data_IF_655708368919
#
_entry.id   IF_655708368919
#
_cell.length_a   1.000
_cell.length_b   1.000
_cell.length_c   1.000
_cell.angle_alpha   90.00
_cell.angle_beta   90.00
_cell.angle_gamma   90.00
#
_symmetry.space_group_name_H-M   'P 1'
#
loop_
_entity.id
_entity.type
_entity.pdbx_description
1 polymer ?
#
# COMPACT_ATOMS: atom_id res chain seq x y z
N UNK A 1 12.47 -49.45 -0.65
CA UNK A 1 11.35 -49.06 0.56
C UNK A 1 12.34 -48.15 1.49
N UNK A 2 12.75 -46.74 0.78
CA UNK A 2 13.50 -45.64 0.99
C UNK A 2 13.08 -44.05 0.94
N UNK A 3 11.98 -44.10 0.72
CA UNK A 3 10.99 -43.03 0.64
C UNK A 3 10.24 -42.46 1.19
N UNK A 4 9.84 -42.96 2.40
CA UNK A 4 9.14 -42.80 3.96
C UNK A 4 9.89 -42.19 5.05
N UNK A 5 11.63 -42.38 5.19
CA UNK A 5 11.71 -41.31 5.92
C UNK A 5 12.33 -40.16 5.81
N UNK A 6 12.64 -39.11 4.76
CA UNK A 6 12.51 -37.75 4.11
C UNK A 6 11.54 -37.00 4.96
N UNK A 7 10.16 -37.75 4.93
CA UNK A 7 9.05 -36.87 4.43
C UNK A 7 8.55 -36.35 6.40
N UNK A 8 9.02 -37.05 7.14
CA UNK A 8 9.35 -37.21 8.46
C UNK A 8 10.46 -35.70 9.14
N UNK A 9 11.19 -35.78 8.69
CA UNK A 9 12.14 -34.62 9.07
C UNK A 9 12.00 -33.34 8.50
N UNK A 10 11.53 -33.11 7.21
CA UNK A 10 10.70 -31.92 6.40
C UNK A 10 9.47 -31.51 6.73
N UNK A 11 8.50 -32.54 8.03
CA UNK A 11 7.80 -31.89 8.59
C UNK A 11 8.01 -31.36 9.95
N UNK A 12 8.59 -32.64 10.80
CA UNK A 12 9.37 -31.73 11.62
C UNK A 12 10.16 -30.47 11.87
N UNK A 13 10.93 -30.24 10.62
CA UNK A 13 11.06 -29.05 10.48
C UNK A 13 10.54 -27.72 10.68
N UNK A 14 9.48 -27.62 9.87
CA UNK A 14 8.26 -26.92 9.86
C UNK A 14 7.81 -26.81 10.96
N UNK A 15 7.69 -28.01 11.72
CA UNK A 15 7.13 -28.02 12.73
C UNK A 15 7.42 -27.37 13.79
N UNK A 16 8.79 -27.25 13.72
CA UNK A 16 9.59 -26.61 15.18
C UNK A 16 10.11 -25.25 14.46
N UNK A 17 9.91 -25.32 13.23
CA UNK A 17 9.92 -23.24 12.51
C UNK A 17 8.33 -22.69 13.00
N UNK A 18 7.76 -23.52 12.72
CA UNK A 18 6.45 -22.84 13.24
C UNK A 18 6.16 -22.63 14.49
N UNK A 19 6.87 -23.59 15.64
CA UNK A 19 6.67 -23.08 17.15
C UNK A 19 7.70 -22.12 17.26
N UNK A 20 8.95 -21.95 17.12
CA UNK A 20 10.10 -20.91 17.02
C UNK A 20 9.48 -19.65 16.69
N UNK A 21 8.61 -19.45 15.56
CA UNK A 21 7.76 -18.28 15.17
C UNK A 21 7.11 -17.97 15.76
N UNK A 22 5.48 -18.59 16.41
CA UNK A 22 5.06 -18.62 17.26
C UNK A 22 5.18 -18.11 18.97
N UNK A 23 6.51 -18.50 19.49
CA UNK A 23 7.15 -18.29 20.75
C UNK A 23 7.68 -16.85 20.29
N UNK A 24 8.09 -15.75 19.52
CA UNK A 24 9.01 -14.68 19.24
C UNK A 24 7.99 -13.42 19.28
N UNK A 25 8.15 -12.52 20.36
CA UNK A 25 7.25 -11.38 19.79
C UNK A 25 8.32 -10.49 18.99
N UNK A 26 7.12 -10.04 18.08
CA UNK A 26 7.59 -9.88 16.42
C UNK A 26 7.54 -9.00 16.68
N UNK A 27 6.78 -7.67 17.85
CA UNK A 27 7.26 -6.51 18.06
C UNK A 27 8.32 -5.85 18.41
N UNK A 28 9.73 -5.69 17.32
CA UNK A 28 10.50 -5.18 17.97
C UNK A 28 10.62 -3.74 17.53
N UNK A 29 11.23 -2.60 18.15
CA UNK A 29 11.36 -1.26 18.35
C UNK A 29 11.70 -0.83 16.79
N UNK A 30 12.65 -1.53 16.25
CA UNK A 30 13.51 -1.23 15.22
C UNK A 30 12.26 -1.95 13.78
N UNK A 31 11.70 -2.61 13.99
CA UNK A 31 10.28 -3.39 13.37
C UNK A 31 9.29 -2.55 13.08
N UNK A 32 9.07 -1.42 14.28
CA UNK A 32 7.82 -0.52 14.21
C UNK A 32 8.46 0.26 13.71
N UNK A 33 9.72 1.26 13.47
CA UNK A 33 10.29 1.78 13.24
C UNK A 33 10.36 1.93 11.55
N UNK A 34 10.47 0.51 11.01
CA UNK A 34 10.62 0.72 9.57
C UNK A 34 9.50 0.51 8.90
N UNK A 35 8.40 0.15 9.83
CA UNK A 35 7.25 -0.39 9.43
C UNK A 35 6.59 0.77 9.15
N UNK A 36 6.81 1.78 10.16
CA UNK A 36 5.97 3.42 10.48
C UNK A 36 6.56 4.18 9.02
N UNK A 37 8.01 4.11 8.84
CA UNK A 37 8.87 4.94 8.19
C UNK A 37 8.75 4.34 6.67
N UNK A 38 7.98 3.12 6.45
CA UNK A 38 7.66 2.62 5.48
C UNK A 38 5.82 2.91 4.91
N UNK A 39 5.08 2.68 6.02
CA UNK A 39 3.89 3.02 5.97
C UNK A 39 3.80 4.74 5.58
N UNK A 40 4.74 5.24 6.50
CA UNK A 40 4.62 7.43 6.16
C UNK A 40 5.12 7.31 4.72
N UNK A 41 5.89 6.62 4.18
CA UNK A 41 6.55 6.68 2.91
C UNK A 41 5.62 6.14 1.74
N UNK A 42 4.98 5.30 1.77
CA UNK A 42 3.36 4.91 1.16
C UNK A 42 2.55 6.15 1.30
N UNK A 43 2.12 6.22 2.33
CA UNK A 43 0.72 7.43 2.60
C UNK A 43 1.40 8.64 1.37
N UNK A 44 2.75 9.19 1.77
CA UNK A 44 2.85 10.46 1.40
C UNK A 44 3.22 10.31 0.08
N UNK A 45 3.37 9.05 -0.58
CA UNK A 45 4.04 8.82 -2.49
C UNK A 45 2.37 8.29 -3.10
N UNK A 46 1.63 7.53 -1.81
CA UNK A 46 0.58 6.45 -2.87
C UNK A 46 -0.59 7.23 -2.98
N UNK A 47 -0.89 8.77 -2.01
CA UNK A 47 -1.75 9.28 -2.61
C UNK A 47 -1.83 10.25 -4.46
N UNK A 48 -2.35 9.55 -5.15
CA UNK A 48 -2.41 10.30 -6.50
C UNK A 48 -2.13 11.30 -7.23
N UNK A 49 -2.49 12.46 -6.43
CA UNK A 49 -2.57 13.83 -6.41
C UNK A 49 -1.81 14.80 -5.35
N UNK A 50 -1.07 14.62 -4.51
CA UNK A 50 -0.04 14.92 -3.28
C UNK A 50 1.36 15.63 -4.04
N UNK A 51 1.90 15.12 -5.19
CA UNK A 51 3.08 15.40 -5.30
C UNK A 51 2.99 16.42 -6.52
N UNK A 52 2.75 17.73 -6.08
CA UNK A 52 2.63 18.57 -6.52
C UNK A 52 4.05 19.51 -6.85
N UNK A 53 4.87 18.89 -6.01
CA UNK A 53 6.10 19.54 -5.54
C UNK A 53 7.23 20.39 -6.78
N UNK A 54 7.29 19.78 -8.07
CA UNK A 54 7.63 20.57 -8.79
C UNK A 54 6.61 22.05 -9.50
N UNK A 55 5.60 21.94 -8.73
CA UNK A 55 4.48 23.07 -9.46
C UNK A 55 5.01 24.07 -8.97
N UNK A 56 5.67 24.33 -7.82
CA UNK A 56 6.53 25.66 -7.13
C UNK A 56 7.45 26.20 -8.49
N UNK A 57 7.51 25.61 -9.03
CA UNK A 57 9.18 26.08 -9.96
C UNK A 57 8.63 26.19 -11.40
N UNK A 58 7.30 25.62 -11.69
CA UNK A 58 7.23 25.34 -13.51
C UNK A 58 6.21 27.01 -14.01
N UNK A 59 6.95 27.52 -14.55
CA UNK A 59 6.71 28.63 -15.56
C UNK A 59 5.82 28.55 -16.71
N UNK A 60 5.47 27.06 -17.07
CA UNK A 60 5.33 27.12 -18.59
C UNK A 60 4.65 25.67 -17.98
N UNK A 61 3.33 24.82 -18.71
CA UNK A 61 2.69 24.03 -19.19
C UNK A 61 3.45 22.56 -19.31
N UNK A 62 4.30 22.84 -20.28
CA UNK A 62 5.15 21.73 -20.34
C UNK A 62 6.20 21.43 -19.22
N UNK A 63 6.85 22.31 -18.58
CA UNK A 63 7.44 22.16 -17.06
C UNK A 63 6.49 21.24 -16.52
N UNK A 64 4.98 21.19 -16.10
CA UNK A 64 4.55 20.73 -15.22
C UNK A 64 4.33 19.49 -15.80
N UNK A 65 3.86 19.11 -16.84
CA UNK A 65 3.88 17.57 -17.90
C UNK A 65 5.22 16.83 -16.93
N UNK A 66 6.06 17.41 -17.58
CA UNK A 66 7.73 16.67 -17.39
C UNK A 66 7.88 16.39 -15.65
N UNK A 67 7.27 17.47 -15.04
CA UNK A 67 7.58 17.56 -13.26
C UNK A 67 6.70 16.30 -12.49
N UNK A 68 5.54 16.21 -13.62
CA UNK A 68 4.44 15.16 -13.40
C UNK A 68 5.19 13.74 -13.32
N UNK A 69 5.30 13.90 -14.73
CA UNK A 69 6.01 12.32 -14.96
C UNK A 69 7.52 11.95 -14.18
N UNK A 70 8.13 12.74 -13.85
CA UNK A 70 9.37 12.17 -13.13
C UNK A 70 8.76 11.88 -11.35
N UNK A 71 7.69 12.71 -11.10
CA UNK A 71 7.33 12.19 -9.97
C UNK A 71 5.93 10.82 -9.96
N UNK A 72 5.68 10.42 -10.76
CA UNK A 72 4.65 9.25 -11.02
C UNK A 72 6.11 8.30 -11.24
N UNK A 73 6.97 7.94 -11.81
CA UNK A 73 8.05 7.42 -12.17
C UNK A 73 8.65 6.87 -10.33
N UNK A 74 8.94 7.45 -9.77
CA UNK A 74 8.94 7.41 -8.30
C UNK A 74 8.28 6.58 -7.11
N UNK A 75 7.04 7.57 -7.34
CA UNK A 75 5.85 6.67 -6.63
C UNK A 75 6.04 5.12 -7.04
N UNK A 76 6.10 5.04 -8.60
CA UNK A 76 5.60 3.58 -9.13
C UNK A 76 6.87 2.65 -8.72
N UNK A 77 8.39 3.23 -8.09
CA UNK A 77 9.17 2.27 -7.63
C UNK A 77 9.48 2.06 -6.38
N UNK A 78 8.57 3.19 -5.00
CA UNK A 78 8.44 3.01 -4.08
C UNK A 78 6.99 1.76 -4.15
N UNK A 79 6.15 1.91 -4.52
CA UNK A 79 4.80 1.09 -4.25
C UNK A 79 5.40 0.23 -4.48
N UNK A 80 6.00 -0.52 -5.61
CA UNK A 80 6.17 -1.89 -5.70
C UNK A 80 7.54 -2.21 -5.08
N UNK A 81 8.77 -1.42 -4.52
CA UNK A 81 9.78 -2.08 -3.84
C UNK A 81 9.29 -1.88 -2.43
N UNK A 82 8.77 -0.99 -1.76
CA UNK A 82 8.04 -0.92 -0.26
C UNK A 82 7.75 -2.16 0.02
N UNK A 83 6.61 -2.64 -0.42
CA UNK A 83 5.70 -3.99 0.34
C UNK A 83 6.60 -4.81 0.47
N UNK A 84 7.39 -5.29 -0.74
CA UNK A 84 8.29 -6.08 -0.91
C UNK A 84 9.65 -6.19 0.19
N UNK A 85 10.34 -4.68 0.28
CA UNK A 85 11.01 -4.41 1.15
C UNK A 85 10.60 -5.17 3.02
N UNK A 86 9.10 -4.73 2.94
CA UNK A 86 8.84 -4.86 4.25
C UNK A 86 8.37 -6.66 4.42
N UNK A 87 8.34 -7.05 3.70
CA UNK A 87 7.67 -8.70 3.12
C UNK A 87 9.30 -9.23 4.15
N UNK A 88 10.24 -8.63 3.72
CA UNK A 88 11.82 -9.58 3.89
C UNK A 88 12.04 -8.96 5.29
N UNK A 89 11.95 -8.15 6.23
CA UNK A 89 11.91 -7.90 7.94
C UNK A 89 10.92 -8.51 8.57
N UNK A 90 9.74 -8.85 8.34
CA UNK A 90 8.80 -9.50 8.86
C UNK A 90 8.74 -10.79 8.85
N UNK A 91 8.61 -11.49 9.62
CA UNK A 91 8.85 -12.81 10.09
C UNK A 91 7.32 -13.35 9.30
N UNK A 92 7.45 -15.01 8.68
CA UNK A 92 6.39 -15.75 7.75
C UNK A 92 4.91 -15.01 8.15
N UNK A 93 4.81 -15.73 9.52
CA UNK A 93 3.73 -15.86 10.37
C UNK A 93 2.82 -14.04 10.59
N UNK A 94 3.48 -13.36 10.33
CA UNK A 94 2.69 -11.73 10.44
C UNK A 94 3.08 -10.45 9.56
N UNK A 95 3.66 -11.58 8.51
CA UNK A 95 3.66 -10.86 7.11
C UNK A 95 2.78 -9.97 6.62
N UNK A 96 1.37 -10.73 6.66
CA UNK A 96 0.30 -10.16 5.52
C UNK A 96 -0.35 -8.99 6.94
N UNK A 97 -0.06 -8.92 8.12
CA UNK A 97 -0.31 -8.45 9.24
C UNK A 97 0.35 -6.83 9.19
N UNK A 98 1.86 -6.88 8.95
CA UNK A 98 2.32 -5.98 9.29
C UNK A 98 2.46 -5.19 7.62
N UNK A 99 2.62 -5.70 6.99
CA UNK A 99 2.39 -5.06 5.54
C UNK A 99 1.11 -4.48 5.25
N UNK A 100 -0.73 -4.93 5.61
CA UNK A 100 -1.57 -4.28 6.19
C UNK A 100 -1.43 -3.06 6.92
N UNK A 101 -0.68 -3.20 7.97
CA UNK A 101 -0.72 -2.14 8.88
C UNK A 101 0.68 -0.72 8.37
N UNK A 102 1.02 -1.25 7.11
CA UNK A 102 1.45 -0.44 6.95
C UNK A 102 1.23 0.72 5.58
N UNK A 103 0.14 -0.07 4.81
CA UNK A 103 -0.36 0.39 4.10
C UNK A 103 -1.89 1.34 4.96
N UNK A 104 -2.41 1.01 6.33
CA UNK A 104 -2.95 1.79 6.94
C UNK A 104 -2.44 2.78 6.98
N UNK A 105 -1.31 2.50 7.69
CA UNK A 105 -0.39 4.41 8.24
C UNK A 105 -0.49 4.94 6.89
N UNK A 106 -0.49 4.79 5.57
CA UNK A 106 -0.20 5.11 4.61
C UNK A 106 -2.08 6.29 4.01
N UNK A 107 -3.35 5.80 4.68
CA UNK A 107 -4.17 6.52 4.99
C UNK A 107 -4.15 7.45 6.26
N UNK A 108 -3.42 7.43 7.46
CA UNK A 108 -3.24 8.52 8.05
C UNK A 108 -2.78 9.45 7.81
N UNK A 109 -1.48 9.08 6.94
CA UNK A 109 -0.99 10.66 6.40
C UNK A 109 -2.04 11.34 5.38
N UNK A 110 -2.59 10.91 4.52
CA UNK A 110 -3.86 11.22 3.67
C UNK A 110 -5.26 11.76 4.54
N UNK A 111 -5.44 11.62 5.19
CA UNK A 111 -6.02 12.15 6.28
C UNK A 111 -5.48 13.84 6.90
N UNK A 112 -4.01 13.92 7.07
CA UNK A 112 -3.73 14.79 7.78
C UNK A 112 -3.37 15.54 6.58
N UNK A 113 -3.45 15.04 5.25
CA UNK A 113 -2.98 16.21 3.91
C UNK A 113 -4.40 16.58 4.03
N UNK A 114 -5.18 15.96 3.78
CA UNK A 114 -6.68 16.60 3.55
C UNK A 114 -7.08 17.71 4.47
N UNK A 115 -6.69 17.61 5.80
CA UNK A 115 -7.36 18.39 6.90
C UNK A 115 -6.13 19.72 6.71
N UNK A 116 -4.61 19.51 6.35
CA UNK A 116 -3.75 20.55 6.06
C UNK A 116 -4.18 21.39 4.46
N UNK A 117 -5.18 21.39 3.75
CA UNK A 117 -5.40 21.40 2.63
C UNK A 117 -6.92 22.38 2.99
N UNK A 118 -7.76 21.54 3.87
CA UNK A 118 -8.76 22.48 4.71
C UNK A 118 -8.00 23.75 5.10
N UNK A 119 -6.99 23.52 5.82
CA UNK A 119 -6.88 24.45 7.05
C UNK A 119 -6.31 25.55 5.72
N UNK A 120 -5.57 25.15 4.87
CA UNK A 120 -5.13 26.68 3.47
C UNK A 120 -5.99 26.67 3.03
N UNK A 121 -7.24 26.13 2.61
CA UNK A 121 -8.37 26.76 2.19
C UNK A 121 -9.15 27.66 2.22
N UNK A 122 -9.15 28.44 3.64
CA UNK A 122 -9.60 29.43 4.13
C UNK A 122 -8.57 30.72 3.88
N UNK A 123 -7.06 30.52 3.55
CA UNK A 123 -6.66 31.59 3.25
C UNK A 123 -7.00 31.84 0.92
N UNK A 124 -7.84 33.46 1.09
CA UNK A 124 -7.56 33.80 0.12
C UNK A 124 -6.92 34.32 -0.90
N UNK A 125 -5.04 34.11 -0.69
CA UNK A 125 -4.34 34.20 -1.05
C UNK A 125 -3.59 33.52 -2.20
N UNK A 126 -2.58 33.42 -2.96
CA UNK A 126 -1.72 32.99 -3.70
C UNK A 126 -1.06 31.69 -3.10
N UNK A 127 -0.97 32.05 -1.61
CA UNK A 127 -0.42 31.37 -0.65
C UNK A 127 -1.36 29.90 -0.39
N UNK A 128 -2.86 29.89 -0.57
CA UNK A 128 -3.37 28.33 -0.72
C UNK A 128 -3.11 27.37 -1.43
N UNK A 129 -2.81 27.46 -2.25
CA UNK A 129 -1.83 26.00 -3.24
C UNK A 129 -0.82 25.85 -2.54
N UNK A 130 0.17 27.36 -2.55
CA UNK A 130 1.71 27.35 -2.55
C UNK A 130 2.09 26.89 -0.88
N UNK A 131 1.19 26.63 0.09
CA UNK A 131 1.53 26.17 1.44
C UNK A 131 1.31 24.68 1.29
N UNK A 132 0.39 23.95 1.51
CA UNK A 132 0.17 22.38 1.21
C UNK A 132 1.63 21.93 -0.36
N UNK A 133 1.55 22.35 -1.41
CA UNK A 133 2.93 22.08 -1.99
C UNK A 133 4.17 22.11 -1.22
N UNK A 134 4.43 23.33 -0.51
CA UNK A 134 5.77 23.49 0.06
C UNK A 134 5.95 22.72 1.07
N UNK A 135 4.88 22.33 1.74
CA UNK A 135 4.70 21.14 2.56
C UNK A 135 5.38 19.58 2.13
N UNK A 136 4.73 19.44 0.91
CA UNK A 136 4.94 18.67 0.35
C UNK A 136 6.54 17.98 -0.55
N UNK A 137 6.86 19.44 -0.90
CA UNK A 137 8.36 18.99 -1.40
C UNK A 137 9.54 19.09 -0.16
N UNK A 138 8.89 19.65 1.36
CA UNK A 138 10.25 18.60 2.13
C UNK A 138 10.11 17.00 2.63
N UNK A 139 9.28 16.72 2.01
CA UNK A 139 8.86 15.26 2.67
C UNK A 139 9.76 14.29 1.78
N UNK A 140 10.43 14.25 0.60
CA UNK A 140 11.57 13.70 0.16
C UNK A 140 12.52 14.01 0.66
N UNK A 141 12.62 14.84 1.06
CA UNK A 141 14.15 15.31 1.80
C UNK A 141 14.33 14.45 3.57
N UNK A 142 13.08 14.64 4.07
CA UNK A 142 12.96 14.26 5.38
C UNK A 142 12.87 12.26 5.07
N UNK A 143 12.61 11.64 3.67
CA UNK A 143 12.48 10.60 3.47
C UNK A 143 14.28 10.48 3.20
N UNK A 144 15.00 10.91 2.66
CA UNK A 144 16.37 10.86 2.60
C UNK A 144 16.85 10.38 3.90
N UNK A 145 16.84 11.41 4.67
CA UNK A 145 16.99 11.49 6.00
C UNK A 145 16.75 10.09 6.89
N UNK A 146 15.33 9.94 6.89
CA UNK A 146 14.93 8.96 7.29
C UNK A 146 15.73 7.67 6.71
N UNK A 147 15.77 7.14 5.35
CA UNK A 147 16.31 6.32 4.70
C UNK A 147 17.65 5.99 5.13
N UNK A 148 18.50 6.69 6.07
CA UNK A 148 20.13 6.55 7.04
C UNK A 148 19.68 5.16 8.38
N UNK A 149 18.39 5.64 8.76
CA UNK A 149 17.68 4.90 9.66
C UNK A 149 17.39 3.07 9.46
N UNK A 150 17.03 2.99 7.99
CA UNK A 150 16.57 1.72 7.69
C UNK A 150 17.66 0.76 8.15
N UNK A 151 16.87 -0.48 8.37
CA UNK A 151 18.59 -1.78 8.30
C UNK A 151 18.00 -2.20 6.76
N UNK A 152 18.96 -2.47 6.20
CA UNK A 152 19.06 -3.33 4.73
C UNK A 152 18.66 -4.66 4.62
N UNK A 153 17.64 -4.76 3.82
CA UNK A 153 17.23 -6.02 4.05
C UNK A 153 18.20 -7.29 3.92
N UNK A 154 18.07 -8.22 4.78
CA UNK A 154 18.79 -10.00 4.73
C UNK A 154 18.64 -10.66 3.64
N UNK A 155 17.65 -10.59 3.01
CA UNK A 155 17.53 -11.28 1.65
C UNK A 155 18.58 -10.51 0.58
N UNK A 156 18.14 -9.30 0.05
CA UNK A 156 19.04 -8.33 -0.39
C UNK A 156 20.58 -8.53 -0.21
N UNK A 157 21.06 -8.62 1.05
CA UNK A 157 22.33 -8.87 1.20
C UNK A 157 22.61 -10.25 0.94
N UNK A 158 22.40 -11.36 1.14
CA UNK A 158 22.57 -12.49 0.75
C UNK A 158 22.47 -12.52 -0.60
N UNK A 159 21.67 -12.10 -1.59
CA UNK A 159 21.86 -12.21 -2.98
C UNK A 159 23.00 -11.59 -3.25
N UNK A 160 23.55 -10.52 -2.87
CA UNK A 160 24.90 -10.31 -3.18
C UNK A 160 25.80 -10.64 -2.36
N UNK A 161 25.83 -11.96 -1.60
CA UNK A 161 27.24 -12.55 -1.38
C UNK A 161 27.39 -11.79 -0.15
N UNK A 162 26.69 -10.76 0.25
CA UNK A 162 27.30 -10.25 2.10
C UNK A 162 26.65 -11.49 3.01
N UNK A 163 27.11 -12.37 3.49
CA UNK A 163 26.57 -13.50 4.38
C UNK A 163 26.88 -12.50 5.87
N UNK A 164 27.76 -11.94 6.11
CA UNK A 164 27.90 -11.21 7.39
C UNK A 164 27.22 -10.11 7.66
N UNK A 165 26.95 -9.59 6.95
CA UNK A 165 26.27 -8.27 6.99
C UNK A 165 24.61 -8.64 7.05
N UNK A 166 24.41 -9.71 6.27
CA UNK A 166 22.85 -10.05 6.57
C UNK A 166 22.97 -11.27 7.63
N UNK A 167 23.20 -11.07 8.56
CA UNK A 167 23.43 -12.16 9.47
C UNK A 167 23.35 -10.92 10.76
N UNK A 168 24.15 -9.97 10.88
CA UNK A 168 24.23 -8.23 11.57
C UNK A 168 22.41 -7.78 11.35
N UNK A 169 22.10 -7.57 9.88
CA UNK A 169 20.36 -7.41 9.73
C UNK A 169 20.15 -7.78 10.62
N UNK A 170 19.91 -9.48 10.11
CA UNK A 170 18.72 -10.41 10.83
C UNK A 170 19.10 -10.12 12.47
N UNK A 171 19.76 -10.52 12.88
CA UNK A 171 20.74 -10.35 14.40
C UNK A 171 19.56 -9.18 14.93
N UNK A 172 19.53 -8.03 14.31
CA UNK A 172 18.89 -6.65 14.68
C UNK A 172 17.10 -6.82 14.78
N UNK A 173 17.14 -7.18 13.73
CA UNK A 173 15.82 -7.52 13.69
C UNK A 173 14.84 -8.91 14.98
N UNK A 174 16.08 -9.73 14.32
CA UNK A 174 15.15 -10.67 15.70
C UNK A 174 15.55 -11.11 16.90
N UNK A 175 16.43 -9.79 17.62
CA UNK A 175 16.71 -9.48 19.22
C UNK A 175 17.44 -10.49 19.34
N UNK A 176 18.70 -10.78 18.23
CA UNK A 176 19.66 -11.67 18.90
C UNK A 176 19.47 -12.57 18.88
N UNK A 177 18.90 -13.48 19.28
CA UNK A 177 18.59 -14.84 18.60
C UNK A 177 19.04 -15.78 17.92
N UNK A 178 20.36 -16.70 18.11
CA UNK A 178 21.16 -16.92 17.35
C UNK A 178 20.46 -18.06 16.38
N UNK A 179 19.65 -18.89 17.16
CA UNK A 179 19.12 -19.84 16.98
C UNK A 179 18.11 -19.79 15.57
N UNK A 180 17.34 -18.52 15.67
CA UNK A 180 16.17 -18.62 14.49
C UNK A 180 17.17 -17.85 13.57
N UNK A 181 18.26 -16.86 13.91
CA UNK A 181 18.96 -16.02 12.84
C UNK A 181 19.42 -17.25 11.91
N UNK A 182 20.06 -18.56 12.76
CA UNK A 182 21.11 -19.41 11.81
C UNK A 182 19.98 -20.18 10.89
N UNK A 183 18.51 -20.18 11.66
CA UNK A 183 17.93 -20.63 10.99
C UNK A 183 17.39 -20.02 9.54
N UNK A 184 16.93 -19.00 9.70
CA UNK A 184 16.15 -17.75 8.52
C UNK A 184 17.57 -17.88 7.70
N UNK A 185 18.58 -17.71 7.87
CA UNK A 185 19.89 -17.88 7.00
C UNK A 185 19.88 -18.56 6.03
N UNK A 186 20.26 -20.01 6.65
CA UNK A 186 20.11 -21.40 5.80
C UNK A 186 18.95 -21.34 4.95
N UNK A 187 17.64 -21.27 5.21
CA UNK A 187 16.58 -21.35 4.02
C UNK A 187 16.41 -20.04 3.31
N UNK A 188 16.89 -19.14 3.96
CA UNK A 188 16.95 -18.23 2.98
C UNK A 188 18.65 -18.89 1.61
N UNK A 189 19.17 -19.05 2.23
CA UNK A 189 20.49 -19.50 1.29
C UNK A 189 19.75 -20.18 0.37
N UNK A 190 19.25 -21.46 0.82
CA UNK A 190 18.54 -22.43 0.10
C UNK A 190 18.01 -21.90 -0.99
N UNK A 191 17.05 -21.10 -0.32
CA UNK A 191 15.65 -20.84 -1.57
C UNK A 191 16.39 -19.62 -2.80
N UNK A 192 17.51 -18.92 -2.34
CA UNK A 192 18.18 -18.57 -3.22
C UNK A 192 18.74 -19.50 -4.02
N UNK A 193 19.65 -20.37 -3.88
CA UNK A 193 20.31 -21.37 -4.59
C UNK A 193 19.31 -21.75 -5.35
N UNK A 194 17.89 -22.50 -5.21
CA UNK A 194 17.18 -23.01 -5.92
C UNK A 194 16.70 -21.94 -6.73
N UNK A 195 16.55 -20.93 -6.58
CA UNK A 195 16.41 -19.86 -7.64
C UNK A 195 17.55 -19.35 -8.59
N UNK A 196 18.75 -19.17 -8.04
CA UNK A 196 19.94 -19.76 -9.00
C UNK A 196 19.87 -20.55 -10.35
N UNK A 197 19.72 -21.77 -9.87
CA UNK A 197 19.64 -22.79 -10.56
C UNK A 197 18.87 -22.79 -11.64
N UNK A 198 17.73 -22.24 -11.65
CA UNK A 198 16.86 -22.14 -12.67
C UNK A 198 17.20 -20.95 -13.22
N UNK A 199 18.10 -20.14 -13.06
CA UNK A 199 18.61 -19.52 -13.92
C UNK A 199 19.04 -19.58 -15.36
N UNK A 200 17.82 -19.90 -16.49
CA UNK A 200 17.61 -20.13 -17.95
C UNK A 200 16.92 -18.63 -17.89
N UNK A 201 17.49 -17.73 -18.63
CA UNK A 201 17.07 -15.82 -18.67
C UNK A 201 15.90 -15.75 -18.31
N UNK A 202 15.70 -14.99 -17.41
CA UNK A 202 14.14 -14.99 -16.93
C UNK A 202 13.81 -13.94 -18.42
N UNK A 203 13.13 -14.59 -19.43
CA UNK A 203 11.98 -13.67 -20.53
C UNK A 203 11.18 -12.77 -19.94
N UNK A 204 10.89 -11.60 -19.94
CA UNK A 204 9.33 -11.18 -19.02
C UNK A 204 8.55 -11.40 -19.69
N UNK A 205 8.38 -12.10 -21.22
CA UNK A 205 7.28 -12.52 -21.72
C UNK A 205 7.14 -14.13 -21.69
N UNK A 206 8.03 -15.06 -20.48
CA UNK A 206 7.57 -16.12 -19.71
C UNK A 206 6.44 -16.18 -19.01
N UNK A 207 6.02 -14.69 -18.47
CA UNK A 207 4.79 -14.34 -18.04
C UNK A 207 3.41 -14.70 -18.34
N UNK A 208 3.56 -14.17 -19.68
CA UNK A 208 2.58 -15.04 -20.69
C UNK A 208 2.44 -16.22 -21.17
N UNK A 209 3.37 -17.36 -20.83
CA UNK A 209 3.21 -18.53 -21.13
C UNK A 209 1.91 -18.95 -20.80
N UNK A 210 0.91 -20.10 -21.11
CA UNK A 210 0.12 -20.74 -20.75
C UNK A 210 -0.26 -21.48 -19.78
N UNK A 211 1.09 -22.01 -19.11
CA UNK A 211 0.98 -22.65 -17.45
C UNK A 211 0.70 -21.45 -16.72
N UNK A 212 1.71 -20.43 -16.87
CA UNK A 212 1.34 -19.23 -15.67
C UNK A 212 0.11 -18.46 -16.26
N UNK A 213 -0.37 -18.26 -16.89
CA UNK A 213 -1.25 -17.11 -17.83
C UNK A 213 -2.36 -16.96 -16.95
N UNK A 214 -3.01 -18.57 -16.38
CA UNK A 214 -4.35 -18.03 -15.10
C UNK A 214 -3.87 -17.02 -14.44
N UNK A 215 -3.11 -17.54 -13.32
CA UNK A 215 -1.74 -16.66 -12.59
C UNK A 215 -1.64 -15.06 -12.71
N UNK A 216 -1.18 -15.08 -13.99
CA UNK A 216 -1.14 -13.68 -14.80
C UNK A 216 -2.48 -12.54 -14.68
N UNK A 217 -2.95 -13.30 -15.20
CA UNK A 217 -4.47 -12.98 -15.83
C UNK A 217 -5.08 -12.37 -14.25
N UNK A 218 -5.52 -13.20 -13.36
CA UNK A 218 -6.02 -13.11 -12.11
C UNK A 218 -5.45 -11.61 -11.49
N UNK A 219 -4.17 -12.38 -11.56
CA UNK A 219 -3.36 -10.96 -10.47
C UNK A 219 -3.80 -9.23 -11.13
N UNK A 220 -3.47 -9.26 -12.78
CA UNK A 220 -3.45 -8.60 -13.27
C UNK A 220 -5.30 -8.08 -13.55
N UNK A 221 -6.24 -8.57 -13.68
CA UNK A 221 -7.67 -8.59 -13.67
C UNK A 221 -8.02 -7.68 -12.30
N UNK A 222 -7.20 -8.35 -10.99
CA UNK A 222 -7.75 -7.62 -9.90
C UNK A 222 -7.45 -6.21 -9.63
N UNK A 223 -6.61 -5.72 -9.85
CA UNK A 223 -5.53 -4.97 -10.03
C UNK A 223 -5.84 -3.50 -10.81
N UNK A 224 -6.51 -4.01 -12.72
CA UNK A 224 -7.30 -3.50 -13.40
C UNK A 224 -8.68 -2.64 -12.88
N UNK A 225 -9.20 -3.86 -11.67
CA UNK A 225 -11.14 -3.78 -11.87
C UNK A 225 -11.05 -3.10 -10.83
N UNK A 226 -9.72 -2.93 -9.57
CA UNK A 226 -9.83 -2.00 -8.74
C UNK A 226 -9.86 -0.58 -8.92
N UNK A 227 -9.11 -0.53 -10.02
CA UNK A 227 -9.15 1.22 -10.45
C UNK A 227 -10.33 1.22 -11.56
N UNK A 228 -10.54 0.14 -12.18
CA UNK A 228 -12.16 0.99 -13.31
C UNK A 228 -12.91 1.08 -12.11
N UNK A 229 -12.87 0.66 -11.29
CA UNK A 229 -14.02 0.17 -10.12
C UNK A 229 -14.31 2.47 -9.36
N UNK A 230 -13.71 3.00 -9.79
CA UNK A 230 -14.15 4.43 -9.27
C UNK A 230 -13.16 5.15 -8.54
N UNK A 231 -11.92 4.02 -8.06
CA UNK A 231 -10.82 4.60 -7.01
C UNK A 231 -10.32 6.34 -7.33
N UNK A 232 -9.73 6.55 -8.39
CA UNK A 232 -9.42 8.16 -8.90
C UNK A 232 -10.44 8.65 -8.51
N UNK A 233 -11.89 8.31 -9.15
CA UNK A 233 -12.82 8.96 -9.22
C UNK A 233 -13.45 10.09 -7.42
N UNK A 234 -13.12 9.02 -7.18
CA UNK A 234 -13.64 9.21 -5.04
C UNK A 234 -12.46 9.72 -4.69
N UNK A 235 -10.88 9.16 -4.94
CA UNK A 235 -9.55 9.66 -4.45
C UNK A 235 -9.37 11.02 -4.59
N UNK A 236 -9.66 10.99 -5.72
CA UNK A 236 -8.94 12.55 -6.68
C UNK A 236 -10.32 13.81 -6.74
N UNK A 237 -11.03 13.45 -7.82
CA UNK A 237 -12.08 13.98 -8.26
C UNK A 237 -13.44 14.34 -7.07
N UNK A 238 -13.43 13.60 -5.96
CA UNK A 238 -14.67 13.60 -4.86
C UNK A 238 -15.09 15.33 -4.60
N UNK A 239 -13.84 16.43 -4.14
CA UNK A 239 -14.47 17.33 -3.92
C UNK A 239 -14.56 18.10 -4.79
N UNK A 240 -14.21 17.82 -6.13
CA UNK A 240 -14.81 18.34 -7.23
C UNK A 240 -15.77 18.58 -7.56
N UNK A 241 -16.38 17.31 -7.31
CA UNK A 241 -18.12 16.69 -7.41
C UNK A 241 -18.64 17.05 -6.72
N UNK A 242 -18.65 17.35 -5.32
CA UNK A 242 -18.68 18.22 -3.97
C UNK A 242 -19.36 19.60 -4.23
N UNK A 243 -17.99 20.29 -4.91
CA UNK A 243 -18.41 21.53 -5.07
C UNK A 243 -19.31 21.91 -6.44
N UNK A 244 -19.54 21.11 -7.64
CA UNK A 244 -19.86 21.15 -8.59
C UNK A 244 -21.63 20.82 -8.19
N UNK A 245 -21.59 19.45 -7.20
CA UNK A 245 -22.72 19.63 -6.62
C UNK A 245 -23.98 20.18 -6.08
N UNK A 246 -22.91 21.59 -5.85
CA UNK A 246 -23.91 22.59 -4.89
C UNK A 246 -23.94 22.43 -3.50
N UNK A 247 -23.27 21.17 -2.70
CA UNK A 247 -22.91 20.87 -1.45
C UNK A 247 -22.25 22.31 -0.83
N UNK A 248 -23.09 22.63 0.68
CA UNK A 248 -22.62 23.77 1.08
C UNK A 248 -21.03 23.84 2.16
N UNK A 249 -20.47 22.36 2.59
CA UNK A 249 -19.60 22.35 2.95
C UNK A 249 -18.77 20.90 2.04
N UNK A 250 -17.85 21.23 0.93
CA UNK A 250 -17.19 20.06 0.21
C UNK A 250 -16.18 19.69 0.83
N UNK A 251 -15.38 20.49 1.55
CA UNK A 251 -14.27 20.17 2.21
C UNK A 251 -14.34 19.39 3.22
N UNK A 252 -15.74 19.77 4.57
CA UNK A 252 -15.62 18.94 5.48
C UNK A 252 -16.14 17.21 5.33
N UNK A 253 -16.84 17.04 4.33
CA UNK A 253 -17.10 15.80 3.45
C UNK A 253 -16.18 14.89 2.93
N UNK A 254 -14.82 15.94 2.19
CA UNK A 254 -13.54 14.97 1.66
C UNK A 254 -13.00 14.53 2.73
N UNK A 255 -12.89 15.77 4.28
CA UNK A 255 -12.33 15.01 5.31
C UNK A 255 -12.68 13.54 5.83
N UNK A 256 -14.69 13.66 5.78
CA UNK A 256 -15.15 12.15 5.49
C UNK A 256 -14.79 10.98 5.25
N UNK A 257 -15.09 11.35 3.90
CA UNK A 257 -14.39 10.35 2.95
C UNK A 257 -13.05 9.55 3.40
N UNK A 258 -12.00 10.74 3.30
CA UNK A 258 -10.70 9.94 3.94
C UNK A 258 -10.62 9.33 4.93
N UNK A 259 -10.94 10.16 6.15
CA UNK A 259 -11.47 9.60 7.35
C UNK A 259 -11.89 7.59 7.51
N UNK A 260 -13.63 7.41 6.78
CA UNK A 260 -14.13 6.70 6.47
C UNK A 260 -12.85 5.44 5.30
N UNK A 261 -12.17 5.88 4.66
CA UNK A 261 -11.25 5.30 3.99
C UNK A 261 -10.28 4.76 4.88
N UNK A 262 -9.91 5.89 6.04
CA UNK A 262 -8.75 5.32 6.72
C UNK A 262 -9.16 4.11 7.96
N UNK A 263 -10.34 4.35 8.14
CA UNK A 263 -11.32 3.36 8.70
C UNK A 263 -11.24 2.05 8.15
N UNK A 264 -11.30 2.20 7.05
CA UNK A 264 -11.19 0.91 6.18
C UNK A 264 -10.23 -0.09 5.84
N UNK A 265 -9.06 1.08 6.09
CA UNK A 265 -8.10 0.02 5.50
C UNK A 265 -6.95 -0.14 7.30
N UNK A 266 -7.82 0.08 7.78
CA UNK A 266 -7.40 -0.85 9.19
C UNK A 266 -8.55 -1.85 9.50
N UNK A 267 -9.39 -1.82 9.25
CA UNK A 267 -10.80 -2.97 9.46
C UNK A 267 -9.88 -4.19 8.32
N UNK A 268 -9.60 -3.50 7.23
CA UNK A 268 -9.28 -4.66 5.96
C UNK A 268 -8.47 -6.12 6.65
N UNK A 269 -7.69 -5.94 6.99
CA UNK A 269 -6.55 -6.84 7.42
C UNK A 269 -6.88 -7.89 8.10
N UNK A 270 -8.17 -7.52 9.31
CA UNK A 270 -8.79 -8.17 9.79
C UNK A 270 -9.93 -9.25 9.56
N UNK A 271 -10.38 -8.66 8.30
CA UNK A 271 -11.36 -9.01 7.71
C UNK A 271 -10.61 -10.55 6.39
N UNK A 272 -9.79 -10.23 5.88
CA UNK A 272 -8.96 -10.91 5.33
C UNK A 272 -8.41 -12.08 5.88
N UNK A 273 -8.33 -12.04 7.24
CA UNK A 273 -7.51 -12.82 8.30
C UNK A 273 -8.87 -13.96 8.27
N UNK A 274 -9.65 -13.44 8.67
CA UNK A 274 -11.12 -14.21 8.93
C UNK A 274 -11.73 -14.81 7.98
N UNK A 275 -11.63 -14.26 6.71
CA UNK A 275 -12.89 -14.19 5.73
C UNK A 275 -12.24 -15.15 4.50
N UNK A 276 -11.10 -15.02 4.35
CA UNK A 276 -10.05 -15.20 3.86
C UNK A 276 -9.80 -13.88 1.81
N UNK A 277 -9.31 -14.22 1.10
CA UNK A 277 -8.68 -12.90 0.28
C UNK A 277 -10.41 -12.91 -0.87
N UNK A 278 -10.65 -14.14 -1.36
CA UNK A 278 -11.95 -14.12 -2.31
C UNK A 278 -12.91 -13.59 -1.57
N UNK A 279 -13.43 -14.09 -0.59
CA UNK A 279 -15.14 -14.23 0.14
C UNK A 279 -15.19 -12.57 0.23
N UNK A 280 -13.93 -11.75 0.54
CA UNK A 280 -13.57 -10.22 0.51
C UNK A 280 -14.05 -9.64 -1.05
N UNK A 281 -13.18 -9.76 -1.33
CA UNK A 281 -12.90 -9.35 -2.75
C UNK A 281 -14.71 -9.29 -3.58
N UNK A 282 -14.85 -10.55 -4.16
CA UNK A 282 -16.38 -11.03 -5.03
C UNK A 282 -17.43 -9.74 -4.51
N UNK A 283 -18.09 -10.20 -2.87
CA UNK A 283 -19.08 -8.95 -2.30
C UNK A 283 -18.30 -7.79 -2.41
N UNK A 284 -17.58 -7.44 -2.24
CA UNK A 284 -16.89 -6.28 -2.43
C UNK A 284 -17.76 -4.95 -3.64
N UNK A 285 -16.82 -5.77 -4.56
CA UNK A 285 -16.81 -5.93 -6.50
C UNK A 285 -18.65 -5.79 -6.72
N UNK A 286 -19.54 -6.09 -6.10
CA UNK A 286 -20.88 -6.29 -5.96
C UNK A 286 -21.64 -5.04 -5.74
N UNK A 287 -20.77 -4.77 -4.32
CA UNK A 287 -21.46 -3.81 -3.48
C UNK A 287 -21.13 -2.20 -4.01
N UNK A 288 -19.65 -2.27 -4.71
CA UNK A 288 -19.60 -1.23 -5.33
C UNK A 288 -20.00 -0.92 -6.63
N UNK A 289 -20.01 -1.94 -7.69
CA UNK A 289 -21.35 -2.03 -8.64
C UNK A 289 -22.63 -1.25 -8.83
N UNK A 290 -23.32 -1.74 -7.71
CA UNK A 290 -24.67 -1.43 -6.94
C UNK A 290 -24.52 0.47 -6.63
N UNK A 291 -23.07 0.77 -6.10
CA UNK A 291 -23.05 2.39 -5.74
C UNK A 291 -23.02 2.97 -6.60
N UNK A 292 -21.81 2.84 -7.36
CA UNK A 292 -21.79 3.49 -8.55
C UNK A 292 -22.95 3.74 -9.85
N UNK A 293 -23.78 2.54 -10.16
CA UNK A 293 -25.36 2.55 -10.56
C UNK A 293 -25.81 3.38 -9.53
N UNK A 294 -26.20 3.27 -8.41
CA UNK A 294 -27.04 4.62 -7.84
C UNK A 294 -26.23 5.81 -8.10
N UNK A 295 -24.64 6.04 -7.79
CA UNK A 295 -24.36 7.67 -7.77
C UNK A 295 -24.73 8.20 -9.48
N UNK A 296 -24.69 6.92 -10.61
CA UNK A 296 -24.40 7.58 -11.97
C UNK A 296 -25.81 8.04 -12.24
N UNK A 297 -26.91 7.15 -11.46
CA UNK A 297 -28.35 7.58 -11.90
C UNK A 297 -28.89 8.27 -11.12
N UNK A 298 -28.03 8.71 -9.88
CA UNK A 298 -28.77 10.65 -9.54
C UNK A 298 -28.30 11.54 -10.24
N UNK A 299 -27.06 11.44 -10.89
CA UNK A 299 -26.88 12.18 -11.66
C UNK A 299 -26.67 12.48 -12.58
N UNK A 300 -27.67 11.46 -13.26
CA UNK A 300 -28.49 11.84 -14.54
C UNK A 300 -29.71 12.70 -14.56
N UNK A 301 -29.98 12.51 -13.03
CA UNK A 301 -32.27 13.03 -13.00
C UNK A 301 -31.67 14.64 -12.49
N UNK A 302 -30.17 14.74 -12.45
CA UNK A 302 -30.42 16.31 -12.13
C UNK A 302 -29.94 16.84 -10.50
N UNK A 303 -29.49 17.52 -9.85
CA UNK A 303 -28.57 17.55 -8.36
C UNK A 303 -29.92 19.17 -8.05
N UNK A 304 -31.26 19.10 -8.14
CA UNK A 304 -31.92 20.18 -8.03
C UNK A 304 -32.14 20.30 -6.48
N UNK A 305 -32.26 19.35 -5.36
CA UNK A 305 -32.83 19.10 -4.33
C UNK A 305 -31.43 19.26 -3.38
N UNK A 306 -31.68 19.82 -2.48
CA UNK A 306 -30.73 19.47 -1.07
C UNK A 306 -30.68 17.61 -0.75
N UNK A 307 -31.48 17.41 -0.83
CA UNK A 307 -31.79 15.83 -0.88
C UNK A 307 -30.75 15.21 -1.60
N UNK A 308 -30.93 15.22 -2.44
CA UNK A 308 -30.17 14.36 -3.44
C UNK A 308 -29.08 14.78 -3.72
N UNK A 309 -28.04 15.85 -3.38
CA UNK A 309 -26.94 16.48 -3.04
C UNK A 309 -26.24 15.65 -1.94
N UNK A 310 -26.93 15.95 -0.80
CA UNK A 310 -26.63 14.97 0.05
C UNK A 310 -26.98 13.41 -0.07
N UNK A 311 -27.38 13.64 -0.64
CA UNK A 311 -27.39 11.34 -1.43
C UNK A 311 -26.21 11.30 -1.87
N UNK A 312 -25.75 11.97 -2.66
CA UNK A 312 -24.71 11.69 -3.49
C UNK A 312 -23.32 11.43 -2.46
N UNK A 313 -23.28 12.61 -1.77
CA UNK A 313 -22.38 12.69 -0.58
C UNK A 313 -22.10 11.35 0.14
N UNK A 314 -23.42 11.05 0.78
CA UNK A 314 -23.51 9.76 1.18
C UNK A 314 -22.88 8.47 0.08
N UNK A 315 -23.08 8.33 -0.72
CA UNK A 315 -23.02 7.26 -1.39
C UNK A 315 -21.46 7.27 -1.73
N UNK A 316 -20.77 8.60 -1.93
CA UNK A 316 -19.88 8.68 -2.15
C UNK A 316 -18.64 7.79 -0.83
N UNK A 317 -19.43 8.96 0.46
CA UNK A 317 -18.59 8.04 1.67
C UNK A 317 -18.89 6.63 1.98
N UNK A 318 -19.82 5.82 1.48
CA UNK A 318 -19.91 4.26 1.60
C UNK A 318 -19.34 3.31 0.67
N UNK A 319 -19.15 4.24 -0.69
CA UNK A 319 -18.26 4.01 -1.54
C UNK A 319 -17.07 3.57 -1.23
N UNK A 320 -16.26 5.00 -0.20
CA UNK A 320 -14.73 5.13 -0.37
C UNK A 320 -14.42 3.90 0.75
N UNK A 321 -15.94 3.87 1.75
CA UNK A 321 -15.41 2.69 2.98
C UNK A 321 -15.28 1.15 2.96
N UNK A 322 -16.12 0.88 1.86
CA UNK A 322 -15.94 -0.96 0.76
C UNK A 322 -15.23 -0.26 -0.30
N UNK A 323 -14.64 0.43 -0.64
CA UNK A 323 -13.77 0.14 -1.44
C UNK A 323 -12.50 -0.21 -0.89
N UNK A 324 -12.48 0.73 0.48
CA UNK A 324 -10.56 0.77 1.33
C UNK A 324 -10.60 -0.57 2.42
N UNK A 325 -12.23 -1.45 2.52
CA UNK A 325 -12.18 -2.40 2.99
C UNK A 325 -11.81 -3.53 2.00
N UNK A 326 -12.09 -3.52 0.75
CA UNK A 326 -12.23 -4.57 -0.02
C UNK A 326 -11.03 -4.90 -1.12
N UNK A 327 -10.36 -3.90 -1.45
CA UNK A 327 -9.33 -3.71 -2.03
C UNK A 327 -7.59 -3.11 -1.34
N UNK A 328 -7.68 -1.64 -0.56
CA UNK A 328 -6.56 -1.56 0.04
C UNK A 328 -6.25 -2.34 1.14
N UNK A 329 -6.76 -3.52 1.38
CA UNK A 329 -6.50 -4.11 2.90
C UNK A 329 -5.68 -5.87 1.59
N UNK A 330 -5.96 -6.06 0.26
CA UNK A 330 -5.61 -7.03 -0.22
C UNK A 330 -3.83 -7.10 -0.60
#
# INVERSE_FOLDING_TARGET
>A
MATKHTKSSHEEFVDQNNALHKQQRWWNWRVLMNLLIVGFALGLFGYDNAFASPLLFAPNLGALVVGRFWNYFGISILTNIAPIYLSELVPASVRARAVGFAIAGSGAVSVVATVVVWASAKILDKRQYIIPLAIQAAIPVLLLVLSFFLTESPIWLLSQGRTDAAKRSLNSLRGNNSALVELELTTATIALQSKNEKKTAFKWWEILKIGNLERTLSSAALLCLSQVGGQILVGTYSTVLLVQSGVSDPFKITIIIFLMQFAGTLLGPFLLDKFGRRTVALPGYIILFVLDLAAGSIACVGLTNKAKQLGLASLCIIFSFVNSISFQSM
#
